data_IF_068332953792
#
_entry.id   IF_068332953792
#
_cell.length_a   1.000
_cell.length_b   1.000
_cell.length_c   1.000
_cell.angle_alpha   90.00
_cell.angle_beta   90.00
_cell.angle_gamma   90.00
#
_symmetry.space_group_name_H-M   'P 1'
#
loop_
_entity.id
_entity.type
_entity.pdbx_description
1 polymer ?
#
# COMPACT_ATOMS: atom_id res chain seq x y z
N UNK A 1 -10.43 10.25 -9.34
CA UNK A 1 -10.80 9.36 -8.74
C UNK A 1 -11.05 8.77 -10.18
N UNK A 2 -9.69 7.61 -10.22
CA UNK A 2 -10.59 6.71 -11.48
C UNK A 2 -11.51 5.41 -10.92
N UNK A 3 -12.57 5.95 -11.47
CA UNK A 3 -13.27 5.13 -11.09
C UNK A 3 -13.87 3.58 -11.64
N UNK A 4 -13.26 2.56 -10.59
CA UNK A 4 -13.51 1.03 -11.40
C UNK A 4 -12.05 0.48 -11.32
N UNK A 5 -10.88 0.95 -10.94
CA UNK A 5 -9.78 0.36 -11.00
C UNK A 5 -9.85 0.17 -9.29
N UNK A 6 -9.91 -0.95 -8.81
CA UNK A 6 -10.14 -2.21 -7.63
C UNK A 6 -9.01 -3.32 -7.45
N UNK A 7 -7.64 -2.90 -6.61
CA UNK A 7 -6.61 -4.56 -6.45
C UNK A 7 -7.53 -5.26 -6.65
N UNK A 8 -8.84 -5.79 -5.59
CA UNK A 8 -9.40 -6.71 -5.73
C UNK A 8 -10.01 -7.35 -7.29
N UNK A 9 -10.07 -6.64 -7.99
CA UNK A 9 -10.27 -7.28 -9.30
C UNK A 9 -9.36 -8.01 -9.81
N UNK A 10 -7.85 -7.81 -9.71
CA UNK A 10 -6.90 -8.49 -9.81
C UNK A 10 -5.94 -9.46 -8.99
N UNK A 11 -6.73 -9.04 -7.40
CA UNK A 11 -6.09 -9.97 -6.52
C UNK A 11 -6.92 -10.67 -5.75
N UNK A 12 -8.28 -10.51 -5.71
CA UNK A 12 -8.70 -11.15 -4.73
C UNK A 12 -8.76 -12.28 -5.06
N UNK A 13 -8.43 -13.10 -6.53
CA UNK A 13 -8.76 -14.26 -6.84
C UNK A 13 -7.10 -15.07 -6.10
N UNK A 14 -6.05 -14.08 -6.76
CA UNK A 14 -4.49 -15.32 -6.50
C UNK A 14 -4.33 -14.66 -4.93
N UNK A 15 -5.06 -13.83 -4.82
CA UNK A 15 -4.86 -13.97 -3.09
C UNK A 15 -4.65 -14.62 -2.28
N UNK A 16 -3.76 -15.48 -1.23
CA UNK A 16 -3.44 -16.22 -0.60
C UNK A 16 -3.33 -16.13 0.87
N UNK A 17 -3.38 -14.46 1.00
CA UNK A 17 -3.33 -14.14 2.41
C UNK A 17 -2.25 -13.03 2.56
N UNK A 18 -1.67 -12.26 1.63
CA UNK A 18 -0.86 -11.33 1.73
C UNK A 18 -1.26 -9.99 3.01
N UNK A 19 -0.58 -9.76 3.51
CA UNK A 19 -0.81 -8.91 4.73
C UNK A 19 -0.90 -7.18 3.37
N UNK A 20 -0.21 -6.96 2.70
CA UNK A 20 -0.43 -5.54 2.14
C UNK A 20 0.11 -5.72 1.25
N UNK A 21 0.01 -5.30 -0.29
CA UNK A 21 0.77 -5.11 -1.23
C UNK A 21 0.35 -3.64 -1.53
N UNK A 22 1.97 -3.28 -2.08
CA UNK A 22 2.52 -1.81 -2.96
C UNK A 22 2.43 -1.88 -3.89
N UNK A 23 1.87 -0.69 -4.59
CA UNK A 23 1.72 -0.66 -6.18
C UNK A 23 1.78 0.78 -6.18
N UNK A 24 0.95 1.05 -7.56
CA UNK A 24 0.60 2.06 -8.10
C UNK A 24 -0.76 2.19 -8.84
N UNK A 25 -1.49 3.33 -9.36
CA UNK A 25 -2.48 3.75 -9.86
C UNK A 25 -2.48 4.06 -11.31
N UNK A 26 -1.08 4.53 -11.95
CA UNK A 26 -0.89 4.96 -12.86
C UNK A 26 0.64 4.17 -13.04
N UNK A 27 1.92 5.08 -14.01
CA UNK A 27 3.01 4.63 -14.01
C UNK A 27 3.83 4.53 -13.10
N UNK A 28 4.37 3.59 -12.94
CA UNK A 28 5.65 3.24 -12.20
C UNK A 28 6.83 3.43 -12.61
N UNK A 29 7.56 4.88 -12.33
CA UNK A 29 9.09 4.84 -12.78
C UNK A 29 9.61 3.95 -12.52
N UNK A 30 10.88 3.64 -13.24
CA UNK A 30 12.61 3.15 -13.10
C UNK A 30 12.77 3.44 -12.40
N UNK A 31 12.80 3.29 -10.54
CA UNK A 31 14.01 4.02 -9.83
C UNK A 31 14.90 3.18 -8.97
N UNK A 32 15.95 2.99 -9.23
CA UNK A 32 16.46 2.26 -8.00
C UNK A 32 16.12 2.86 -6.38
N UNK A 33 15.82 3.74 -6.19
CA UNK A 33 15.65 4.67 -5.11
C UNK A 33 14.25 3.65 -4.12
N UNK A 34 13.56 3.23 -4.67
CA UNK A 34 12.21 2.66 -4.10
C UNK A 34 12.49 2.18 -2.81
N UNK A 35 13.50 1.39 -2.56
CA UNK A 35 13.58 0.05 -1.16
C UNK A 35 14.29 0.82 -0.58
N UNK A 36 15.36 1.54 -0.59
CA UNK A 36 16.08 3.02 0.10
C UNK A 36 15.19 3.91 0.57
N UNK A 37 14.52 4.53 0.03
CA UNK A 37 13.42 5.94 0.41
C UNK A 37 12.20 5.27 1.41
N UNK A 38 11.81 3.87 0.90
CA UNK A 38 10.65 3.18 1.85
C UNK A 38 11.42 3.28 3.27
N UNK A 39 12.53 2.53 3.31
CA UNK A 39 13.11 2.21 4.37
C UNK A 39 13.39 3.74 5.10
N UNK A 40 14.17 4.90 4.86
CA UNK A 40 13.84 5.95 5.28
C UNK A 40 12.96 6.72 5.67
N UNK A 41 11.69 6.48 5.26
CA UNK A 41 10.88 7.02 5.37
C UNK A 41 10.18 6.41 6.68
N UNK A 42 10.18 4.38 6.59
CA UNK A 42 9.57 3.86 7.64
C UNK A 42 10.99 3.67 9.55
N UNK A 43 11.65 4.54 9.02
CA UNK A 43 12.46 4.71 10.06
C UNK A 43 12.18 6.14 10.98
N UNK A 44 11.12 6.48 10.28
CA UNK A 44 10.64 7.81 10.75
C UNK A 44 9.78 7.65 12.03
N UNK A 45 8.89 6.40 12.04
CA UNK A 45 8.49 5.68 12.86
C UNK A 45 6.61 5.69 11.81
N UNK A 46 7.10 5.69 10.34
CA UNK A 46 5.57 5.19 9.84
C UNK A 46 5.25 4.24 9.20
N UNK A 47 3.90 3.94 9.28
CA UNK A 47 3.68 2.71 9.09
C UNK A 47 3.59 2.57 7.68
N UNK A 48 4.29 1.10 7.02
CA UNK A 48 4.38 0.60 5.84
C UNK A 48 3.58 1.39 4.89
N UNK A 49 2.27 1.58 4.94
CA UNK A 49 2.04 2.00 3.73
C UNK A 49 2.24 3.83 3.77
N UNK A 50 2.34 4.45 4.89
CA UNK A 50 2.28 5.78 4.82
C UNK A 50 4.31 5.94 4.28
N UNK A 51 4.93 4.56 4.56
CA UNK A 51 6.15 4.98 3.88
C UNK A 51 6.49 4.81 2.83
N UNK A 52 5.60 3.60 2.30
CA UNK A 52 5.55 3.52 0.65
C UNK A 52 4.83 5.03 -0.19
N UNK A 53 3.94 5.65 0.51
CA UNK A 53 3.01 6.64 -0.11
C UNK A 53 4.34 7.69 -0.47
N UNK A 54 4.72 8.10 0.59
CA UNK A 54 5.62 9.15 0.86
C UNK A 54 7.00 9.01 -0.09
N UNK A 55 7.66 7.72 0.13
CA UNK A 55 8.86 7.66 -0.72
C UNK A 55 8.62 7.60 -1.85
N UNK A 56 7.45 7.15 -2.52
CA UNK A 56 7.14 7.13 -3.84
C UNK A 56 6.75 8.23 -4.29
N UNK A 57 6.26 9.03 -3.66
CA UNK A 57 6.21 10.35 -4.05
C UNK A 57 7.05 11.49 -4.30
N UNK A 58 8.62 11.26 -3.49
CA UNK A 58 9.30 11.75 -3.23
C UNK A 58 9.97 11.24 -4.77
N UNK A 59 10.16 10.51 -5.04
CA UNK A 59 10.89 9.91 -6.21
C UNK A 59 10.54 10.75 -7.74
N UNK A 60 8.72 10.61 -7.65
CA UNK A 60 8.07 11.32 -8.48
C UNK A 60 6.54 11.69 -8.22
N UNK A 61 6.17 12.95 -8.86
CA UNK A 61 4.87 13.47 -8.54
C UNK A 61 3.98 13.31 -9.74
N UNK A 62 4.33 12.16 -10.67
CA UNK A 62 3.69 11.89 -12.07
C UNK A 62 2.70 10.43 -11.45
N UNK A 63 3.27 10.16 -10.37
CA UNK A 63 3.02 8.77 -10.10
C UNK A 63 1.87 8.43 -9.28
N UNK A 64 1.01 7.80 -8.77
CA UNK A 64 -0.21 7.56 -8.24
C UNK A 64 0.18 6.81 -6.63
N UNK A 65 0.57 6.40 -5.94
CA UNK A 65 1.11 5.55 -5.43
C UNK A 65 0.04 5.15 -4.63
N UNK A 66 0.06 3.96 -4.44
CA UNK A 66 -1.03 3.47 -3.62
C UNK A 66 -0.77 1.90 -2.88
N UNK A 67 -1.44 1.57 -1.95
CA UNK A 67 -1.89 0.64 -0.81
C UNK A 67 -3.10 -0.12 -0.30
N UNK A 68 -2.67 -1.51 -0.39
CA UNK A 68 -4.30 -2.09 0.16
C UNK A 68 -3.61 -3.19 0.43
N UNK A 69 -4.56 -3.38 2.01
CA UNK A 69 -4.20 -4.34 2.98
C UNK A 69 -5.09 -5.41 3.10
N UNK A 70 -4.86 -6.38 3.00
CA UNK A 70 -6.15 -7.68 3.50
C UNK A 70 -6.49 -7.74 5.23
N UNK A 71 -7.88 -8.48 5.84
CA UNK A 71 -8.28 -8.63 6.78
C UNK A 71 -9.70 -9.36 6.71
N UNK A 72 -9.62 -9.61 7.43
CA UNK A 72 -11.43 -10.58 7.87
C UNK A 72 -12.12 -9.56 7.76
N UNK A 73 -12.17 -7.99 8.40
CA UNK A 73 -13.20 -7.61 8.40
C UNK A 73 -12.53 -6.11 8.29
N UNK A 74 -13.64 -4.83 7.85
CA UNK A 74 -12.91 -3.63 7.84
C UNK A 74 -12.24 -2.95 8.99
N UNK A 75 -12.16 -3.33 9.76
CA UNK A 75 -11.80 -2.89 11.42
C UNK A 75 -10.24 -3.27 11.28
N UNK A 76 -9.95 -4.71 10.76
CA UNK A 76 -9.08 -5.04 11.01
C UNK A 76 -7.99 -4.94 9.90
N UNK A 77 -8.33 -4.86 8.52
CA UNK A 77 -7.93 -4.36 7.24
C UNK A 77 -7.23 -2.95 7.54
N UNK A 78 -8.50 -2.07 7.97
CA UNK A 78 -8.08 -0.79 8.13
C UNK A 78 -7.12 -0.52 9.13
N UNK A 79 -6.91 -0.93 10.11
CA UNK A 79 -5.95 -1.10 11.13
C UNK A 79 -4.26 -1.46 10.90
N UNK A 80 -4.40 -2.54 10.02
CA UNK A 80 -3.41 -3.15 9.48
C UNK A 80 -2.58 -2.03 8.36
N UNK A 81 -3.49 -1.49 7.68
CA UNK A 81 -3.32 -0.64 6.47
C UNK A 81 -2.77 0.80 7.12
N UNK A 82 -3.48 1.44 8.25
CA UNK A 82 -3.09 2.89 9.17
C UNK A 82 -1.69 2.29 9.58
N UNK A 83 -1.94 1.09 10.56
CA UNK A 83 -0.75 1.13 11.74
C UNK A 83 0.70 0.11 11.82
N UNK A 84 0.64 -0.78 10.33
CA UNK A 84 1.53 -1.85 10.38
C UNK A 84 3.17 -1.20 10.36
N UNK A 85 3.87 -1.81 10.71
CA UNK A 85 5.00 -1.41 10.91
C UNK A 85 6.24 -2.80 11.22
N UNK A 86 5.53 -3.29 11.31
CA UNK A 86 6.64 -5.16 11.53
C UNK A 86 6.36 -5.95 10.41
N UNK A 87 7.27 -6.74 10.07
CA UNK A 87 6.70 -7.92 9.16
C UNK A 87 6.55 -9.08 9.98
N UNK A 88 5.76 -9.47 9.60
CA UNK A 88 5.43 -10.81 10.04
C UNK A 88 4.78 -11.57 8.66
N UNK A 89 5.27 -13.39 8.47
CA UNK A 89 4.78 -14.32 7.69
C UNK A 89 3.68 -14.34 7.40
N UNK A 90 2.83 -14.17 8.56
CA UNK A 90 1.67 -14.76 8.61
C UNK A 90 0.71 -14.57 7.74
N UNK A 91 0.20 -15.41 7.34
CA UNK A 91 -0.77 -15.22 6.24
C UNK A 91 -2.59 -14.48 6.92
N UNK A 92 -3.08 -13.58 6.17
CA UNK A 92 -4.26 -13.10 6.84
C UNK A 92 -6.03 -13.47 6.13
N UNK A 93 -6.79 -13.30 6.30
CA UNK A 93 -7.81 -13.16 5.59
C UNK A 93 -7.95 -12.24 4.97
N UNK A 94 -8.54 -12.86 3.84
CA UNK A 94 -8.44 -11.69 2.37
C UNK A 94 -10.53 -11.82 2.22
N UNK A 95 -11.32 -11.72 3.22
CA UNK A 95 -12.60 -11.75 3.11
C UNK A 95 -12.96 -9.53 2.81
N UNK A 96 -11.68 -9.09 3.19
CA UNK A 96 -11.75 -7.54 2.89
C UNK A 96 -10.84 -6.95 2.86
N UNK A 97 -10.59 -5.71 2.06
CA UNK A 97 -9.49 -5.16 1.45
C UNK A 97 -10.25 -3.52 1.60
N UNK A 98 -8.57 -3.43 2.60
CA UNK A 98 -8.79 -1.91 2.96
C UNK A 98 -7.54 -0.96 1.89
N UNK A 99 -8.02 -0.04 1.27
CA UNK A 99 -7.09 0.70 0.40
C UNK A 99 -6.78 2.33 0.55
N UNK A 100 -6.04 2.83 0.50
CA UNK A 100 -5.46 4.02 0.73
C UNK A 100 -4.50 5.02 -0.48
N UNK A 101 -4.16 5.91 -0.68
CA UNK A 101 -3.68 6.72 -2.23
C UNK A 101 -3.05 7.25 -1.56
N UNK A 102 -1.69 8.17 -2.31
CA UNK A 102 -1.26 9.45 -2.25
C UNK A 102 -2.53 10.65 -2.65
N UNK A 103 -2.80 10.78 -1.65
CA UNK A 103 -4.00 12.00 -1.49
C UNK A 103 -3.05 13.39 -2.31
N UNK A 104 -2.77 13.91 -3.24
CA UNK A 104 -2.04 15.17 -3.45
C UNK A 104 -3.38 16.58 -2.68
N UNK A 105 -3.11 17.06 -1.68
CA UNK A 105 -4.14 18.16 -1.42
C UNK A 105 -3.86 18.86 -2.44
N UNK A 106 -5.15 19.59 -3.48
CA UNK A 106 -5.03 20.71 -3.79
C UNK A 106 -4.65 21.61 -3.70
#
# INVERSE_FOLDING_TARGET
>A
MLDGMNPIRTWGGPDHGFRMLFGFETTSIDSPDYGKNFWAEWNKGKSFSQAWLDASWDISHTQAPSVVACGANSDEAGARLNNERVLSWDAVSTNWFSRRWYYAAR
#
